data_IF_899714992008
#
_entry.id   IF_899714992008
#
_cell.length_a   1.000
_cell.length_b   1.000
_cell.length_c   1.000
_cell.angle_alpha   90.00
_cell.angle_beta   90.00
_cell.angle_gamma   90.00
#
_symmetry.space_group_name_H-M   'P 1'
#
loop_
_entity.id
_entity.type
_entity.pdbx_description
1 polymer ?
#
# COMPACT_ATOMS: atom_id res chain seq x y z
N UNK A 1 -23.42 20.23 16.18
CA UNK A 1 -22.28 20.47 15.23
C UNK A 1 -22.16 19.20 14.99
N UNK A 2 -22.11 18.65 13.83
CA UNK A 2 -22.54 17.22 12.84
C UNK A 2 -21.48 16.77 13.82
N UNK A 3 -21.66 15.45 13.72
CA UNK A 3 -21.27 14.17 13.40
C UNK A 3 -20.70 13.22 12.46
N UNK A 4 -19.64 14.24 11.95
CA UNK A 4 -19.69 13.69 10.82
C UNK A 4 -19.07 11.89 10.78
N UNK A 5 -20.14 11.01 10.50
CA UNK A 5 -20.01 9.85 9.65
C UNK A 5 -19.17 9.58 8.61
N UNK A 6 -17.70 9.51 9.17
CA UNK A 6 -16.76 8.94 7.57
C UNK A 6 -17.30 7.51 6.99
N UNK A 7 -16.99 8.03 5.64
CA UNK A 7 -17.66 6.69 5.14
C UNK A 7 -16.91 5.51 5.36
N UNK A 8 -17.90 4.61 5.53
CA UNK A 8 -17.12 3.49 5.74
C UNK A 8 -15.49 3.41 5.01
N UNK A 9 -14.40 2.86 5.00
CA UNK A 9 -14.19 2.86 4.21
C UNK A 9 -14.43 1.31 2.84
N UNK A 10 -14.33 0.98 1.85
CA UNK A 10 -14.99 0.37 1.15
C UNK A 10 -13.67 -0.78 1.57
N UNK A 11 -14.13 -2.09 1.67
CA UNK A 11 -13.19 -3.42 1.96
C UNK A 11 -12.01 -3.27 0.85
N UNK A 12 -11.05 -3.26 1.61
CA UNK A 12 -10.14 -3.13 1.03
C UNK A 12 -9.36 -4.38 0.19
N UNK A 13 -9.55 -5.14 -0.77
CA UNK A 13 -8.68 -6.03 -1.04
C UNK A 13 -7.59 -6.48 0.00
N UNK A 14 -7.36 -8.11 0.70
CA UNK A 14 -6.57 -8.53 1.56
C UNK A 14 -5.55 -8.27 1.09
N UNK A 15 -4.23 -7.65 1.84
CA UNK A 15 -3.00 -7.43 1.38
C UNK A 15 -2.66 -6.26 0.65
N UNK A 16 -3.55 -5.51 0.07
CA UNK A 16 -3.14 -4.28 -0.60
C UNK A 16 -1.97 -3.06 -0.34
N UNK A 17 -1.81 -3.30 1.30
CA UNK A 17 -0.87 -2.41 1.70
C UNK A 17 0.71 -2.61 1.14
N UNK A 18 0.76 -3.96 1.32
CA UNK A 18 2.30 -4.04 0.77
C UNK A 18 2.86 -3.66 -0.45
N UNK A 19 2.03 -3.97 -1.90
CA UNK A 19 2.26 -3.64 -3.27
C UNK A 19 2.19 -1.59 -3.11
N UNK A 20 1.65 -1.01 -2.32
CA UNK A 20 1.64 0.33 -2.52
C UNK A 20 2.68 1.14 -1.80
N UNK A 21 3.34 0.17 -0.31
CA UNK A 21 4.50 0.16 0.15
C UNK A 21 5.68 -0.21 -0.85
N UNK A 22 5.63 -1.10 -1.59
CA UNK A 22 6.79 -1.50 -2.20
C UNK A 22 7.11 -0.31 -3.47
N UNK A 23 5.96 0.20 -4.64
CA UNK A 23 5.93 1.18 -5.04
C UNK A 23 6.14 2.69 -4.57
N UNK A 24 5.85 2.61 -2.94
CA UNK A 24 6.45 4.03 -2.37
C UNK A 24 7.89 4.36 -2.16
N UNK A 25 8.49 3.06 -2.00
CA UNK A 25 9.90 2.62 -1.61
C UNK A 25 10.38 2.51 -3.11
N UNK A 26 10.19 2.06 -4.17
CA UNK A 26 10.91 2.07 -5.45
C UNK A 26 10.67 3.78 -5.41
N UNK A 27 10.02 4.63 -6.03
CA UNK A 27 10.38 5.80 -5.95
C UNK A 27 11.22 6.85 -4.93
N UNK A 28 11.48 6.68 -3.73
CA UNK A 28 12.39 6.89 -3.35
C UNK A 28 12.33 6.35 -1.62
N UNK A 29 13.16 6.24 -0.96
CA UNK A 29 13.53 5.67 0.37
C UNK A 29 12.73 6.58 1.11
N UNK A 30 12.27 5.93 2.19
CA UNK A 30 11.49 6.99 3.83
C UNK A 30 10.92 6.33 4.75
N UNK A 31 10.81 7.50 5.33
CA UNK A 31 9.99 6.92 7.05
C UNK A 31 8.77 6.43 7.09
N UNK A 32 8.87 5.44 8.06
CA UNK A 32 7.88 5.01 8.23
C UNK A 32 6.05 6.06 8.20
N UNK A 33 6.45 7.17 9.17
CA UNK A 33 5.71 8.51 9.22
C UNK A 33 5.12 8.71 7.77
N UNK A 34 6.27 9.43 7.18
CA UNK A 34 5.94 9.58 5.45
C UNK A 34 5.89 8.83 4.75
N UNK A 35 5.87 7.58 4.41
CA UNK A 35 5.11 6.61 3.90
C UNK A 35 3.54 6.30 4.14
N UNK A 36 3.10 6.92 5.32
CA UNK A 36 2.23 6.76 5.94
C UNK A 36 1.18 7.63 5.37
N UNK A 37 1.40 8.87 5.44
CA UNK A 37 1.10 9.78 4.56
C UNK A 37 0.54 10.03 3.19
N UNK A 38 2.28 9.28 2.57
CA UNK A 38 1.93 8.98 1.33
C UNK A 38 1.05 8.29 0.29
N UNK A 39 0.71 6.87 1.38
CA UNK A 39 -0.42 6.38 0.65
C UNK A 39 -1.85 6.95 0.99
N UNK A 40 -1.81 7.88 1.25
CA UNK A 40 -3.52 8.26 1.18
C UNK A 40 -3.95 8.66 -0.16
N UNK A 41 -3.17 8.82 -1.20
CA UNK A 41 -3.38 9.19 -2.62
C UNK A 41 -4.06 7.53 -3.26
N UNK A 42 -2.94 7.12 -3.15
CA UNK A 42 -2.49 5.68 -3.48
C UNK A 42 -3.26 4.80 -3.14
N UNK A 43 -3.63 4.38 -1.56
CA UNK A 43 -4.89 3.65 -1.10
C UNK A 43 -5.92 4.00 -0.17
N UNK A 44 -6.52 5.42 -0.83
CA UNK A 44 -7.67 5.83 0.45
C UNK A 44 -7.34 6.02 1.69
N UNK A 45 -8.26 6.02 2.98
CA UNK A 45 -7.48 6.72 4.08
C UNK A 45 -6.35 5.90 4.58
N UNK A 46 -5.36 6.93 5.01
CA UNK A 46 -3.92 6.29 5.58
C UNK A 46 -4.22 5.13 6.51
N UNK A 47 -3.71 4.25 6.37
CA UNK A 47 -4.21 2.82 7.15
C UNK A 47 -3.39 3.50 8.96
N UNK A 48 -3.52 3.36 10.28
CA UNK A 48 -2.32 3.89 11.08
C UNK A 48 -0.93 3.07 10.78
N UNK A 49 0.16 4.43 11.32
CA UNK A 49 1.01 4.52 11.33
C UNK A 49 1.61 3.06 11.75
N UNK A 50 1.12 2.87 13.26
CA UNK A 50 1.55 1.07 13.74
C UNK A 50 1.32 -0.27 12.84
N UNK A 51 0.23 0.15 12.02
CA UNK A 51 -0.12 -0.72 11.06
C UNK A 51 0.95 -0.59 9.66
N UNK A 52 1.89 0.52 9.85
CA UNK A 52 2.49 0.75 8.50
C UNK A 52 3.91 0.37 8.89
N UNK A 53 4.29 0.43 10.28
CA UNK A 53 5.37 -0.36 11.23
C UNK A 53 5.84 -1.49 11.18
N UNK A 54 4.37 -2.34 11.50
CA UNK A 54 4.24 -4.19 11.48
C UNK A 54 4.48 -4.42 10.06
N UNK A 55 4.00 -3.69 8.67
CA UNK A 55 3.72 -4.15 7.48
C UNK A 55 5.63 -4.24 7.15
N UNK A 56 6.34 -2.72 7.07
CA UNK A 56 7.42 -2.60 7.42
C UNK A 56 8.79 -3.23 7.99
N UNK A 57 8.22 -4.13 9.34
CA UNK A 57 8.90 -5.12 9.95
C UNK A 57 8.81 -6.67 9.23
N UNK A 58 7.48 -6.94 8.94
CA UNK A 58 7.70 -8.16 8.21
C UNK A 58 8.12 -7.89 6.99
N UNK A 59 7.95 -7.18 5.99
CA UNK A 59 9.07 -6.77 5.02
C UNK A 59 10.29 -6.78 5.05
N UNK A 60 11.36 -6.13 5.66
CA UNK A 60 12.11 -6.36 6.36
C UNK A 60 12.72 -7.58 6.78
N UNK A 61 11.73 -8.29 7.18
CA UNK A 61 12.21 -9.66 7.58
C UNK A 61 12.28 -10.94 6.96
N UNK A 62 11.59 -10.35 5.34
CA UNK A 62 11.44 -10.80 4.71
C UNK A 62 12.73 -10.64 3.56
N UNK A 63 13.62 -9.71 3.50
CA UNK A 63 14.66 -9.42 2.73
C UNK A 63 13.99 -8.50 2.05
N UNK A 64 12.76 -7.93 1.35
CA UNK A 64 12.01 -6.81 0.93
C UNK A 64 12.35 -5.26 0.71
N UNK A 65 12.63 -5.01 2.04
CA UNK A 65 13.19 -3.59 2.88
C UNK A 65 14.06 -4.32 3.15
N UNK A 66 15.52 -2.86 3.04
CA UNK A 66 16.35 -2.70 4.19
C UNK A 66 16.05 -1.58 5.33
N UNK A 67 16.15 -1.33 6.21
CA UNK A 67 16.69 -0.02 6.98
C UNK A 67 17.55 0.36 7.56
N UNK A 68 17.75 1.62 7.86
CA UNK A 68 19.01 2.09 8.02
C UNK A 68 18.78 3.37 9.38
N UNK A 69 19.23 3.23 10.50
CA UNK A 69 19.17 4.73 11.50
C UNK A 69 20.14 5.82 10.85
N UNK A 70 18.87 6.58 10.49
CA UNK A 70 19.34 8.48 9.94
C UNK A 70 19.21 9.00 11.56
N UNK A 71 20.80 9.79 12.16
CA UNK A 71 20.62 10.65 12.91
C UNK A 71 19.99 12.37 12.39
N UNK A 72 18.85 12.31 12.87
CA UNK A 72 18.52 14.12 12.85
C UNK A 72 19.86 14.96 13.39
N UNK A 73 20.51 16.01 12.61
CA UNK A 73 20.92 17.00 13.51
C UNK A 73 19.78 17.48 14.70
N UNK A 74 18.57 17.83 14.36
CA UNK A 74 17.28 18.31 15.37
C UNK A 74 16.39 17.06 15.24
N UNK A 75 17.16 16.35 16.40
CA UNK A 75 15.43 15.45 16.56
C UNK A 75 15.47 13.99 16.88
N UNK A 76 14.78 12.97 17.22
CA UNK A 76 14.44 11.69 17.53
C UNK A 76 15.31 11.13 16.06
N UNK A 77 15.84 9.74 16.69
CA UNK A 77 16.72 8.94 15.60
C UNK A 77 15.74 8.33 14.71
N UNK A 78 15.34 8.47 12.95
CA UNK A 78 14.61 7.90 12.44
C UNK A 78 14.97 6.71 12.10
N UNK A 79 14.06 5.97 11.66
CA UNK A 79 14.38 4.43 10.81
C UNK A 79 13.86 5.16 9.22
N UNK A 80 15.12 4.90 8.63
CA UNK A 80 14.93 5.21 6.40
C UNK A 80 14.61 3.98 6.11
N UNK A 81 13.29 3.41 5.48
CA UNK A 81 13.41 2.17 4.92
C UNK A 81 13.86 2.91 2.87
N UNK A 82 14.26 1.29 2.75
CA UNK A 82 15.03 1.23 1.33
C UNK A 82 14.41 0.06 0.39
N UNK A 83 14.19 0.10 -0.46
CA UNK A 83 13.72 -1.34 -1.39
C UNK A 83 15.03 -2.19 -1.84
N UNK A 84 14.66 -3.37 -1.22
CA UNK A 84 16.38 -3.98 -2.03
C UNK A 84 16.25 -4.81 -3.49
N UNK A 85 17.20 -5.23 -4.19
CA UNK A 85 16.67 -5.97 -5.35
C UNK A 85 15.73 -6.79 -5.28
N UNK A 86 15.72 -8.10 -4.38
CA UNK A 86 14.57 -9.04 -4.04
C UNK A 86 12.88 -8.13 -4.01
N UNK A 87 12.91 -6.91 -3.13
CA UNK A 87 12.01 -6.11 -2.87
C UNK A 87 11.36 -5.55 -4.28
N UNK A 88 12.08 -4.94 -5.02
CA UNK A 88 12.00 -4.73 -6.51
C UNK A 88 11.29 -5.86 -7.36
N UNK A 89 11.91 -6.80 -7.22
CA UNK A 89 11.68 -8.17 -7.81
C UNK A 89 10.23 -8.68 -7.62
N UNK A 90 9.82 -8.45 -5.81
CA UNK A 90 8.39 -8.25 -5.55
C UNK A 90 7.37 -7.48 -6.18
N UNK A 91 7.93 -6.17 -6.01
CA UNK A 91 6.89 -5.35 -7.32
C UNK A 91 6.38 -5.69 -7.93
N UNK A 92 6.96 -6.18 -8.94
CA UNK A 92 7.15 -6.61 -9.94
C UNK A 92 6.28 -7.92 -10.48
N UNK A 93 6.30 -8.47 -9.50
CA UNK A 93 5.78 -9.68 -9.53
C UNK A 93 4.16 -9.36 -8.87
N UNK A 94 3.95 -8.44 -8.12
CA UNK A 94 2.64 -7.90 -7.86
C UNK A 94 2.15 -7.13 -8.78
N UNK A 95 2.65 -6.21 -9.68
CA UNK A 95 2.38 -6.00 -10.85
C UNK A 95 1.97 -6.37 -12.04
N UNK A 96 2.21 -7.58 -12.05
CA UNK A 96 1.92 -8.25 -12.90
C UNK A 96 0.07 -9.10 -12.31
N UNK A 97 0.45 -9.99 -10.86
CA UNK A 97 -0.85 -10.53 -10.31
C UNK A 97 -2.15 -9.03 -10.46
N UNK A 98 -1.94 -8.09 -10.38
CA UNK A 98 -2.68 -6.67 -10.11
C UNK A 98 -3.22 -6.66 -11.43
N UNK A 99 -2.63 -6.79 -12.85
CA UNK A 99 -2.69 -6.65 -14.36
C UNK A 99 -3.84 -7.97 -14.49
N UNK A 100 -3.48 -9.19 -14.33
CA UNK A 100 -4.45 -10.33 -14.21
C UNK A 100 -5.59 -10.34 -13.34
N UNK A 101 -5.67 -9.32 -11.81
CA UNK A 101 -6.49 -9.55 -11.23
C UNK A 101 -7.73 -8.45 -12.42
N UNK A 102 -6.98 -7.28 -12.71
CA UNK A 102 -7.89 -6.19 -13.30
C UNK A 102 -8.85 -6.72 -14.70
N UNK A 103 -7.76 -7.70 -15.25
CA UNK A 103 -8.71 -8.64 -16.02
C UNK A 103 -10.25 -9.44 -15.95
N UNK A 104 -9.87 -10.43 -14.29
CA UNK A 104 -10.68 -10.83 -13.87
C UNK A 104 -11.61 -10.13 -13.53
N UNK A 105 -11.12 -9.39 -12.89
CA UNK A 105 -12.72 -8.33 -12.02
C UNK A 105 -13.49 -7.90 -13.51
N UNK A 106 -12.65 -7.21 -14.34
CA UNK A 106 -13.46 -6.34 -15.72
C UNK A 106 -14.31 -7.44 -16.40
N UNK A 107 -13.94 -8.84 -16.13
CA UNK A 107 -14.82 -9.37 -17.16
C UNK A 107 -15.86 -10.06 -16.05
N UNK A 108 -15.72 -10.13 -14.69
CA UNK A 108 -16.93 -9.96 -13.72
C UNK A 108 -17.85 -9.32 -14.11
N UNK A 109 -17.50 -8.10 -13.36
CA UNK A 109 -18.62 -6.90 -14.06
C UNK A 109 -18.99 -6.94 -15.45
N UNK A 110 -18.52 -6.80 -16.21
CA UNK A 110 -19.34 -6.87 -17.47
C UNK A 110 -20.37 -8.25 -17.40
N UNK A 111 -19.99 -9.55 -17.01
CA UNK A 111 -21.29 -10.29 -16.72
C UNK A 111 -22.03 -10.14 -15.94
N UNK A 112 -21.94 -9.60 -14.73
CA UNK A 112 -22.22 -9.00 -13.69
C UNK A 112 -23.68 -7.77 -14.19
N UNK A 113 -23.24 -6.82 -14.89
CA UNK A 113 -23.83 -5.95 -15.55
C UNK A 113 -24.90 -6.44 -17.33
N UNK A 114 -24.18 -7.20 -17.26
CA UNK A 114 -25.30 -8.01 -18.89
C UNK A 114 -26.12 -8.94 -17.98
N UNK A 115 -26.05 -9.34 -16.71
CA UNK A 115 -27.33 -9.87 -16.07
C UNK A 115 -28.11 -8.80 -15.43
N UNK A 116 -27.57 -7.40 -15.27
CA UNK A 116 -28.77 -6.46 -14.56
C UNK A 116 -28.50 -6.46 -12.98
N UNK A 117 -27.60 -7.22 -12.97
CA UNK A 117 -27.19 -7.28 -11.19
C UNK A 117 -26.06 -5.96 -10.73
N UNK A 118 -25.22 -5.59 -11.65
CA UNK A 118 -24.71 -4.09 -11.22
C UNK A 118 -25.41 -3.10 -12.32
N UNK A 119 -25.63 -2.02 -11.74
CA UNK A 119 -26.29 -0.96 -12.64
C UNK A 119 -24.98 0.10 -12.87
N UNK A 120 -24.57 -0.07 -13.88
CA UNK A 120 -23.06 1.17 -14.32
C UNK A 120 -23.31 2.28 -14.17
N UNK A 121 -22.60 3.18 -12.87
CA UNK A 121 -23.09 4.42 -12.51
C UNK A 121 -22.67 5.37 -13.49
#
# INVERSE_FOLDING_TARGET
>A
MAIGVRPAASPRPVNFLRPCLLLLLDERPGHGYELSERLTPLAGPAPDTAVVYRALNAMEDEGLVSSRWERSTEGPVRRCHELTPRGRSALADWARQLADLDLLVGGLLELLTARGLLRAA
#
